data_IF_951855196121
#
_entry.id   IF_951855196121
#
_cell.length_a   1.000
_cell.length_b   1.000
_cell.length_c   1.000
_cell.angle_alpha   90.00
_cell.angle_beta   90.00
_cell.angle_gamma   90.00
#
_symmetry.space_group_name_H-M   'P 1'
#
loop_
_entity.id
_entity.type
_entity.pdbx_description
1 polymer ?
#
# COMPACT_ATOMS: atom_id res chain seq x y z
N UNK A 1 -9.90 6.93 9.40
CA UNK A 1 -9.74 7.30 7.77
C UNK A 1 -10.42 5.80 6.96
N UNK A 2 -9.87 4.64 7.03
CA UNK A 2 -10.48 3.24 6.27
C UNK A 2 -11.74 3.24 6.75
N UNK A 3 -11.88 2.97 8.12
CA UNK A 3 -13.08 2.99 8.35
C UNK A 3 -14.14 4.04 8.42
N UNK A 4 -14.39 5.01 8.32
CA UNK A 4 -14.86 6.08 7.67
C UNK A 4 -15.17 6.04 5.90
N UNK A 5 -14.23 5.50 5.12
CA UNK A 5 -14.40 5.39 3.80
C UNK A 5 -15.53 3.80 3.68
N UNK A 6 -15.04 2.78 4.52
CA UNK A 6 -15.80 1.91 4.43
C UNK A 6 -17.35 2.17 4.65
N UNK A 7 -17.28 2.68 5.61
CA UNK A 7 -18.82 3.70 6.21
C UNK A 7 -19.45 4.59 4.98
N UNK A 8 -18.74 4.91 3.95
CA UNK A 8 -18.92 5.74 2.96
C UNK A 8 -19.64 4.86 1.40
N UNK A 9 -19.28 3.45 1.62
CA UNK A 9 -18.95 2.31 0.93
C UNK A 9 -18.19 2.41 -0.19
N UNK A 10 -17.25 3.52 0.36
CA UNK A 10 -15.51 3.28 -0.78
C UNK A 10 -14.93 1.81 -0.51
N UNK A 11 -14.35 1.70 -1.75
CA UNK A 11 -13.89 0.49 -1.30
C UNK A 11 -12.02 0.81 -1.17
N UNK A 12 -11.87 0.56 0.16
CA UNK A 12 -10.31 0.30 0.49
C UNK A 12 -9.46 -0.76 1.28
N UNK A 13 -8.45 -0.79 0.79
CA UNK A 13 -7.72 -1.86 1.37
C UNK A 13 -6.65 -1.09 2.23
N UNK A 14 -6.60 -1.22 3.68
CA UNK A 14 -5.78 -1.74 5.17
C UNK A 14 -4.88 -2.00 5.08
N UNK A 15 -3.20 -1.96 5.03
CA UNK A 15 -2.41 -2.76 5.56
C UNK A 15 -1.53 -1.85 6.42
N UNK A 16 -1.89 -2.82 7.68
CA UNK A 16 -0.97 -2.54 8.95
C UNK A 16 0.33 -3.12 8.65
N UNK A 17 1.58 -2.58 8.91
CA UNK A 17 2.62 -3.11 8.84
C UNK A 17 3.73 -3.08 10.14
N UNK A 18 3.57 -4.42 10.64
CA UNK A 18 4.52 -4.44 12.11
C UNK A 18 5.77 -3.89 12.08
N UNK A 19 6.15 -3.61 13.67
CA UNK A 19 7.35 -2.61 13.45
C UNK A 19 7.96 -2.05 12.49
N UNK A 20 7.06 -1.51 11.50
CA UNK A 20 7.43 -0.31 10.54
C UNK A 20 7.62 1.05 11.09
N UNK A 21 8.25 2.09 10.80
CA UNK A 21 8.53 3.07 11.37
C UNK A 21 7.67 3.95 10.28
N UNK A 22 7.02 4.95 10.51
CA UNK A 22 6.53 6.09 9.49
C UNK A 22 7.69 6.27 8.08
N UNK A 23 6.65 6.13 7.13
CA UNK A 23 7.68 6.28 5.33
C UNK A 23 8.67 5.26 5.43
N UNK A 24 8.66 3.82 5.79
CA UNK A 24 9.80 2.89 5.91
C UNK A 24 9.97 2.58 4.13
N UNK A 25 9.07 2.63 3.16
CA UNK A 25 8.87 2.32 2.09
C UNK A 25 10.71 3.28 1.47
N UNK A 26 10.63 4.30 2.00
CA UNK A 26 11.69 5.01 1.48
C UNK A 26 13.65 4.29 1.94
N UNK A 27 13.11 3.41 2.94
CA UNK A 27 14.16 2.53 2.91
C UNK A 27 14.32 1.13 1.96
N UNK A 28 13.41 1.01 0.52
CA UNK A 28 13.43 -0.59 -0.15
C UNK A 28 14.62 -0.67 -0.13
N UNK A 29 15.50 0.20 -0.36
CA UNK A 29 17.57 -0.05 -0.68
C UNK A 29 18.24 -0.60 1.03
N UNK A 30 17.39 -0.72 2.00
CA UNK A 30 17.58 -1.08 2.98
C UNK A 30 17.39 -2.40 3.86
N UNK A 31 15.55 -2.28 3.48
CA UNK A 31 14.80 -3.35 4.47
C UNK A 31 14.03 -3.95 3.28
N UNK A 32 13.48 -5.66 3.41
CA UNK A 32 13.30 -5.99 2.60
C UNK A 32 11.63 -5.28 2.05
N UNK A 33 10.88 -4.85 3.55
CA UNK A 33 9.53 -4.63 3.85
C UNK A 33 9.34 -3.53 3.05
N UNK A 34 10.25 -2.44 2.73
CA UNK A 34 10.48 -1.53 2.09
C UNK A 34 10.02 -1.42 0.16
N UNK A 35 10.42 -2.85 -0.07
CA UNK A 35 10.65 -3.45 -0.99
C UNK A 35 9.55 -4.42 -1.34
N UNK A 36 9.21 -4.87 -0.54
CA UNK A 36 7.33 -5.61 -0.54
C UNK A 36 6.13 -4.53 -0.22
N UNK A 37 5.97 -3.69 0.38
CA UNK A 37 5.00 -1.81 0.12
C UNK A 37 5.06 -1.78 -1.17
N UNK A 38 6.72 -1.16 -1.34
CA UNK A 38 6.36 -0.75 -3.09
C UNK A 38 5.80 -1.73 -4.60
N UNK A 39 5.85 -2.76 -4.48
CA UNK A 39 5.77 -4.02 -4.84
C UNK A 39 4.01 -4.33 -4.87
N UNK A 40 3.54 -3.85 -3.29
CA UNK A 40 1.91 -3.78 -2.76
C UNK A 40 1.44 -2.45 -3.55
N UNK A 41 2.22 -1.47 -3.52
CA UNK A 41 2.04 -0.59 -4.01
C UNK A 41 2.05 -0.60 -5.86
N UNK A 42 2.30 -1.19 -6.71
CA UNK A 42 2.27 -0.91 -7.91
C UNK A 42 1.34 -2.53 -8.56
N UNK A 43 1.15 -3.32 -7.50
CA UNK A 43 -0.03 -4.12 -7.66
C UNK A 43 -1.49 -3.46 -7.46
N UNK A 44 -1.42 -2.71 -6.60
CA UNK A 44 -2.92 -2.12 -6.10
C UNK A 44 -3.08 -0.97 -7.55
N UNK A 45 -2.18 -0.19 -8.36
CA UNK A 45 -2.24 0.59 -9.18
C UNK A 45 -2.86 -0.48 -10.81
N UNK A 46 -1.82 -1.41 -10.68
CA UNK A 46 -2.00 -2.42 -12.26
C UNK A 46 -3.28 -2.90 -12.04
N UNK A 47 -3.79 -2.81 -10.65
CA UNK A 47 -5.23 -3.53 -10.52
C UNK A 47 -6.39 -2.29 -10.84
N UNK A 48 -6.23 -1.38 -10.41
CA UNK A 48 -7.37 -0.52 -10.75
C UNK A 48 -6.90 0.75 -12.45
N UNK A 49 -6.03 1.17 -12.57
CA UNK A 49 -5.79 1.48 -13.55
C UNK A 49 -5.94 0.79 -14.94
N UNK A 50 -6.96 1.03 -16.11
CA UNK A 50 -6.53 -0.22 -17.25
C UNK A 50 -5.45 0.71 -17.82
N UNK A 51 -4.85 -0.28 -18.39
CA UNK A 51 -3.47 -0.18 -19.47
C UNK A 51 -2.47 0.23 -18.58
N UNK A 52 -2.61 0.43 -17.30
CA UNK A 52 -1.26 -0.10 -16.80
C UNK A 52 -0.25 -1.67 -16.87
N UNK A 53 0.42 -1.64 -17.56
CA UNK A 53 1.20 -2.78 -17.22
C UNK A 53 2.52 -2.67 -16.36
#
# INVERSE_FOLDING_TARGET
MADRLADAGMACDLQVWDRQVHIFQAAADLIPEGVRAIGEIGRFVRSTVPGSR
#
